data_IF_624956883912
#
_entry.id   IF_624956883912
#
_cell.length_a   1.000
_cell.length_b   1.000
_cell.length_c   1.000
_cell.angle_alpha   90.00
_cell.angle_beta   90.00
_cell.angle_gamma   90.00
#
_symmetry.space_group_name_H-M   'P 1'
#
loop_
_entity.id
_entity.type
_entity.pdbx_description
1 polymer ?
#
# COMPACT_ATOMS: atom_id res chain seq x y z
N UNK A 1 23.74 0.70 21.54
CA UNK A 1 22.87 1.70 21.13
C UNK A 1 22.25 2.43 22.29
N UNK A 2 21.73 3.40 22.02
CA UNK A 2 21.01 3.82 23.09
C UNK A 2 19.79 3.52 23.43
N UNK A 3 19.20 3.52 24.90
CA UNK A 3 17.54 2.68 24.88
C UNK A 3 16.44 3.66 24.52
N UNK A 4 16.82 5.43 24.42
CA UNK A 4 15.76 5.83 23.58
C UNK A 4 16.24 5.37 21.94
N UNK A 5 16.69 5.19 21.48
CA UNK A 5 16.87 4.94 19.74
C UNK A 5 16.69 3.07 19.83
N UNK A 6 16.46 2.32 20.55
CA UNK A 6 15.90 1.10 20.56
C UNK A 6 14.57 1.18 20.75
N UNK A 7 14.02 2.10 21.74
CA UNK A 7 12.22 2.24 22.03
C UNK A 7 11.53 2.90 20.87
N UNK A 8 12.60 3.66 20.26
CA UNK A 8 11.64 4.51 18.56
C UNK A 8 11.85 3.69 17.37
N UNK A 9 13.04 2.36 17.37
CA UNK A 9 13.15 1.98 16.28
C UNK A 9 11.63 0.49 16.52
N UNK A 10 11.65 0.29 17.72
CA UNK A 10 10.38 -0.57 18.26
C UNK A 10 9.28 -0.09 17.83
N UNK A 11 8.92 1.67 18.45
CA UNK A 11 7.95 1.86 18.21
C UNK A 11 7.52 2.20 16.39
N UNK A 12 8.47 2.51 15.36
CA UNK A 12 8.52 2.78 14.38
C UNK A 12 8.04 1.25 13.62
N UNK A 13 9.21 0.34 13.96
CA UNK A 13 8.78 -0.92 13.30
C UNK A 13 7.19 -1.95 14.01
N UNK A 14 6.15 -0.92 14.97
CA UNK A 14 5.14 -1.02 15.08
C UNK A 14 4.13 -0.57 14.22
N UNK A 15 4.44 0.70 14.11
CA UNK A 15 3.47 1.46 13.46
C UNK A 15 3.40 1.38 12.01
N UNK A 16 4.66 0.46 11.09
CA UNK A 16 4.40 -0.20 10.19
C UNK A 16 3.63 -1.08 9.96
N UNK A 17 3.57 -1.87 10.81
CA UNK A 17 2.26 -2.61 10.61
C UNK A 17 0.47 -2.56 10.44
N UNK A 18 0.64 -1.28 11.02
CA UNK A 18 -0.92 -0.75 10.98
C UNK A 18 -1.09 -0.81 9.66
N UNK A 19 -2.36 -1.56 9.95
CA UNK A 19 -3.67 -1.72 8.36
C UNK A 19 -3.92 -0.83 7.61
N UNK A 20 -3.47 -1.03 6.17
CA UNK A 20 -4.16 0.02 5.18
C UNK A 20 -5.09 -0.67 4.59
N UNK A 21 -6.49 -0.75 5.11
CA UNK A 21 -7.75 -0.96 4.17
C UNK A 21 -7.43 -0.89 2.67
N UNK A 22 -7.15 0.05 1.51
CA UNK A 22 -7.10 0.45 0.64
C UNK A 22 -5.86 1.50 0.18
N UNK A 23 -5.69 0.75 -1.24
CA UNK A 23 -4.89 2.36 -1.76
C UNK A 23 -5.07 2.06 -3.37
N UNK A 24 -5.68 3.16 -3.82
CA UNK A 24 -5.58 2.17 -5.27
C UNK A 24 -6.60 1.28 -5.87
N UNK A 25 -5.92 0.29 -6.39
CA UNK A 25 -6.02 -1.25 -6.79
C UNK A 25 -5.73 -2.24 -5.79
N UNK A 26 -5.41 -1.66 -4.65
CA UNK A 26 -4.20 -2.68 -4.28
C UNK A 26 -5.32 -2.42 -2.64
N UNK A 27 -5.28 -3.36 -1.77
CA UNK A 27 -6.31 -3.78 -0.55
C UNK A 27 -5.14 -4.74 0.04
N UNK A 28 -5.47 -4.72 1.85
CA UNK A 28 -5.13 -5.46 2.92
C UNK A 28 -3.54 -5.42 2.87
N UNK A 29 -3.15 -4.15 2.93
CA UNK A 29 -1.81 -3.80 3.01
C UNK A 29 -1.60 -3.37 4.24
N UNK A 30 0.05 -3.67 4.81
CA UNK A 30 0.33 -2.68 6.41
C UNK A 30 0.55 -1.37 5.60
N UNK A 31 1.06 -0.41 6.67
CA UNK A 31 1.58 0.97 6.59
C UNK A 31 2.84 1.03 5.81
N UNK A 32 3.66 -0.07 5.99
CA UNK A 32 5.39 -0.01 4.99
C UNK A 32 5.01 -0.32 3.55
N UNK A 33 3.95 -1.28 3.38
CA UNK A 33 3.75 -1.84 2.22
C UNK A 33 2.98 -0.47 1.44
N UNK A 34 2.27 -0.10 2.35
CA UNK A 34 1.76 1.33 1.43
C UNK A 34 2.27 2.73 1.17
N UNK A 35 3.58 2.53 2.07
CA UNK A 35 4.49 3.95 1.85
C UNK A 35 5.24 3.73 0.41
N UNK A 36 6.04 2.11 -0.02
CA UNK A 36 6.89 1.86 -0.67
C UNK A 36 6.11 1.93 -1.84
N UNK A 37 4.44 1.22 -1.84
CA UNK A 37 3.90 1.53 -3.23
C UNK A 37 3.59 3.25 -3.88
N UNK A 38 3.90 3.54 -3.00
CA UNK A 38 4.00 5.81 -2.86
C UNK A 38 5.20 5.88 -3.45
N UNK A 39 6.08 5.54 -3.60
CA UNK A 39 7.20 5.39 -3.84
C UNK A 39 8.14 5.46 -5.17
N UNK A 40 8.91 5.86 -5.85
CA UNK A 40 9.41 5.74 -6.83
C UNK A 40 10.24 4.47 -7.19
N UNK A 41 10.08 4.05 -6.10
CA UNK A 41 10.83 2.43 -5.46
C UNK A 41 9.79 1.40 -5.25
N UNK A 42 8.35 1.58 -5.96
CA UNK A 42 7.73 1.06 -5.62
C UNK A 42 7.94 -0.60 -6.67
N UNK A 43 7.94 -1.45 -6.11
CA UNK A 43 7.98 -2.76 -6.29
C UNK A 43 7.27 -3.34 -7.66
N UNK A 44 6.11 -2.22 -7.70
CA UNK A 44 5.05 -2.76 -8.28
C UNK A 44 4.85 -1.90 -9.69
N UNK A 45 4.56 -2.37 -11.03
CA UNK A 45 4.33 -1.67 -12.10
C UNK A 45 3.17 -0.42 -12.08
N UNK A 46 3.14 0.51 -12.53
CA UNK A 46 2.44 1.61 -12.48
C UNK A 46 1.16 0.92 -13.65
N UNK A 47 -0.09 0.54 -12.97
CA UNK A 47 -1.07 0.61 -13.57
C UNK A 47 -1.78 1.53 -14.32
N UNK A 48 -2.24 1.85 -15.56
CA UNK A 48 -3.22 2.72 -15.49
C UNK A 48 -4.38 2.39 -15.85
N UNK A 49 -5.34 2.94 -15.78
CA UNK A 49 -6.80 2.46 -15.56
C UNK A 49 -7.68 3.43 -16.19
N UNK A 50 -7.97 3.42 -17.53
CA UNK A 50 -9.05 3.90 -18.32
C UNK A 50 -10.32 4.43 -17.65
N UNK A 51 -10.87 5.62 -17.47
CA UNK A 51 -11.94 6.57 -16.45
C UNK A 51 -12.88 5.70 -16.87
N UNK A 52 -13.30 5.11 -18.13
CA UNK A 52 -14.49 4.48 -19.20
C UNK A 52 -14.75 3.45 -17.95
N UNK A 53 -13.92 2.60 -17.27
CA UNK A 53 -14.08 1.38 -16.35
C UNK A 53 -14.67 1.76 -15.32
N UNK A 54 -14.73 3.35 -14.51
CA UNK A 54 -15.18 3.40 -13.27
C UNK A 54 -16.13 3.74 -13.38
N UNK A 55 -16.82 4.32 -14.68
CA UNK A 55 -18.11 4.61 -14.75
C UNK A 55 -18.71 3.68 -14.99
N UNK A 56 -18.31 2.54 -15.47
CA UNK A 56 -19.31 1.18 -15.62
C UNK A 56 -19.28 0.25 -14.69
N UNK A 57 -18.37 1.09 -13.65
CA UNK A 57 -18.47 -0.72 -12.68
C UNK A 57 -17.89 -1.66 -12.60
N UNK A 58 -17.19 -1.79 -13.84
CA UNK A 58 -16.15 -3.10 -14.14
C UNK A 58 -14.90 -3.74 -13.35
N UNK A 59 -14.54 -2.60 -12.47
CA UNK A 59 -13.80 -2.02 -11.98
C UNK A 59 -13.27 -3.72 -10.77
N UNK A 60 -14.10 -4.20 -10.37
CA UNK A 60 -14.02 -5.53 -9.33
C UNK A 60 -13.49 -6.72 -9.72
N UNK A 61 -13.26 -7.13 -11.46
CA UNK A 61 -12.25 -7.58 -11.70
C UNK A 61 -10.84 -6.84 -12.20
N UNK A 62 -10.83 -5.90 -12.38
CA UNK A 62 -8.91 -5.41 -12.08
C UNK A 62 -8.89 -5.43 -10.31
N UNK A 63 -9.54 -5.51 -10.12
CA UNK A 63 -8.96 -5.48 -8.18
C UNK A 63 -8.34 -6.84 -8.14
N UNK A 64 -8.92 -8.00 -8.40
CA UNK A 64 -8.76 -9.69 -8.80
C UNK A 64 -7.33 -9.72 -8.78
N UNK A 65 -6.85 -9.34 -10.14
CA UNK A 65 -5.72 -9.48 -11.06
C UNK A 65 -4.56 -9.30 -10.41
N UNK A 66 -4.93 -7.99 -9.63
CA UNK A 66 -3.60 -7.27 -8.96
C UNK A 66 -3.36 -7.99 -7.58
N UNK A 67 -4.56 -8.66 -7.65
CA UNK A 67 -3.77 -9.44 -5.91
C UNK A 67 -2.37 -10.04 -5.79
#
# INVERSE_FOLDING_TARGET
MSEKKAVLIIGLAFLSLLPVWRSGLRENMNLFEFVMVHTIFSPYDVTYVPEEYLTRGEIEGIYMEIR
#
